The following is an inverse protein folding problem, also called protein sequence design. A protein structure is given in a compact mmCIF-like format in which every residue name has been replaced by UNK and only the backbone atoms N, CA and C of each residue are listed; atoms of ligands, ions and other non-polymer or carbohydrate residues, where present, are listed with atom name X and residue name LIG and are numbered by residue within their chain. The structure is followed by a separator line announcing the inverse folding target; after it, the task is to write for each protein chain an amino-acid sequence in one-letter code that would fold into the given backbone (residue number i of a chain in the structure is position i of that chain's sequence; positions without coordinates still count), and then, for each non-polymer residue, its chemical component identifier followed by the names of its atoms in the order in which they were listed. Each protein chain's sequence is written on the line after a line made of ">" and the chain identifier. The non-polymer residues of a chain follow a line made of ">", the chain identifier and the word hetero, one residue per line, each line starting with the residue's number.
data_IF_758377806452
#
_entry.id   IF_758377806452
#
_cell.length_a   1.000
_cell.length_b   1.000
_cell.length_c   1.000
_cell.angle_alpha   90.00
_cell.angle_beta   90.00
_cell.angle_gamma   90.00
#
_symmetry.space_group_name_H-M   'P 1'
#
loop_
_entity.id
_entity.type
_entity.pdbx_description
1 polymer ?
#
# COMPACT_ATOMS: atom_id res chain seq x y z
N UNK A 1 9.06 18.28 82.27
CA UNK A 1 9.72 17.92 81.75
C UNK A 1 10.46 19.30 80.91
N UNK A 2 11.43 20.01 81.43
CA UNK A 2 11.63 21.13 80.52
C UNK A 2 13.03 20.54 80.00
N UNK A 3 12.94 20.42 78.28
CA UNK A 3 13.79 20.04 77.48
C UNK A 3 15.11 21.14 77.42
N UNK A 4 16.23 20.66 77.59
CA UNK A 4 16.74 21.73 77.28
C UNK A 4 16.86 22.34 76.08
N UNK A 5 17.64 23.53 76.57
CA UNK A 5 17.74 24.89 74.75
C UNK A 5 18.20 23.99 73.45
N UNK A 6 19.60 23.18 73.98
CA UNK A 6 19.94 22.33 72.34
C UNK A 6 19.28 21.43 72.09
N UNK A 7 17.98 20.51 72.61
CA UNK A 7 16.99 19.54 72.00
C UNK A 7 15.98 20.79 71.19
N UNK A 8 15.94 21.73 71.94
CA UNK A 8 14.84 22.93 70.92
C UNK A 8 15.46 23.40 69.58
N UNK A 9 16.65 23.53 69.82
CA UNK A 9 17.71 24.12 68.78
C UNK A 9 17.35 22.91 67.86
N UNK A 10 17.83 21.55 68.03
CA UNK A 10 18.02 20.44 67.31
C UNK A 10 16.44 20.21 66.39
N UNK A 11 15.99 19.89 67.22
CA UNK A 11 14.34 20.08 66.75
C UNK A 11 13.78 21.25 65.75
N UNK A 12 13.75 22.37 65.74
CA UNK A 12 13.89 23.35 65.16
C UNK A 12 14.25 23.09 63.79
N UNK A 13 16.14 22.55 63.76
CA UNK A 13 16.51 22.75 62.34
C UNK A 13 16.17 21.44 61.79
N UNK A 14 15.62 20.40 62.62
CA UNK A 14 14.93 19.10 61.58
C UNK A 14 13.86 19.60 61.25
N UNK A 15 12.97 20.56 61.73
CA UNK A 15 12.00 21.05 61.15
C UNK A 15 12.10 21.85 59.78
N UNK A 16 12.69 22.11 60.04
CA UNK A 16 13.33 23.26 58.85
C UNK A 16 13.67 22.21 57.16
N UNK A 17 14.49 21.57 57.96
CA UNK A 17 14.86 20.56 56.67
C UNK A 17 14.13 19.48 56.11
N UNK A 18 13.18 18.87 57.06
CA UNK A 18 11.92 18.33 56.59
C UNK A 18 10.96 19.44 56.01
N UNK A 19 10.80 20.62 56.26
CA UNK A 19 9.85 21.84 55.08
C UNK A 19 10.70 21.69 54.31
N UNK A 20 11.83 21.55 54.21
CA UNK A 20 12.94 21.84 52.46
C UNK A 20 12.59 20.68 51.55
N UNK A 21 12.58 19.62 52.13
CA UNK A 21 12.48 18.43 51.75
C UNK A 21 11.08 18.16 51.01
N UNK A 22 10.02 18.10 52.36
CA UNK A 22 8.63 18.46 51.60
C UNK A 22 8.03 19.63 50.33
N UNK A 23 8.87 20.69 50.88
CA UNK A 23 8.83 21.66 49.45
C UNK A 23 9.41 21.35 48.19
N UNK A 24 10.67 20.51 47.96
CA UNK A 24 11.81 19.95 47.40
C UNK A 24 10.46 18.57 46.20
N UNK A 25 10.13 17.94 47.21
CA UNK A 25 8.85 16.63 47.07
C UNK A 25 7.86 17.71 46.53
N UNK A 26 7.29 18.27 47.00
CA UNK A 26 5.82 18.98 46.11
C UNK A 26 6.30 19.90 44.88
N UNK A 27 7.21 20.62 44.84
CA UNK A 27 7.30 21.36 43.93
C UNK A 27 8.34 20.63 42.22
N UNK A 28 9.48 19.60 42.55
CA UNK A 28 9.73 18.77 41.71
C UNK A 28 9.60 17.55 41.46
N UNK A 29 9.27 16.65 42.44
CA UNK A 29 8.68 15.66 41.70
C UNK A 29 7.32 15.31 41.73
N UNK A 30 6.62 16.33 41.99
CA UNK A 30 5.33 16.07 42.35
C UNK A 30 4.57 16.21 40.69
N UNK A 31 4.88 17.08 40.21
CA UNK A 31 4.62 17.53 38.68
C UNK A 31 5.42 16.56 37.82
N UNK A 32 6.52 15.78 37.59
CA UNK A 32 6.97 14.77 37.34
C UNK A 32 6.03 13.29 37.31
N UNK A 33 5.67 13.19 38.70
CA UNK A 33 4.77 12.13 38.66
C UNK A 33 3.42 11.92 38.38
N UNK A 34 2.95 13.01 37.97
CA UNK A 34 1.44 13.53 37.51
C UNK A 34 1.57 13.50 36.26
N UNK A 35 3.03 13.95 35.25
CA UNK A 35 3.04 13.51 34.03
C UNK A 35 3.14 12.18 33.44
N UNK A 36 3.63 11.45 34.39
CA UNK A 36 4.05 9.93 33.93
C UNK A 36 2.90 9.35 34.37
N UNK A 37 2.47 9.75 35.28
CA UNK A 37 0.71 8.99 35.29
C UNK A 37 -0.59 9.70 34.35
N UNK A 38 -0.15 10.58 33.62
CA UNK A 38 -1.41 11.16 32.85
C UNK A 38 -1.24 10.60 31.63
N UNK A 39 0.14 10.14 31.31
CA UNK A 39 1.18 9.05 29.78
C UNK A 39 0.35 7.63 30.34
N UNK A 40 0.86 7.03 31.48
CA UNK A 40 0.31 5.90 31.25
C UNK A 40 -1.60 5.55 31.57
N UNK A 41 -2.25 6.83 31.96
CA UNK A 41 -3.89 6.73 32.51
C UNK A 41 -4.34 6.89 30.46
N UNK A 42 -3.51 7.77 29.76
CA UNK A 42 -4.11 7.90 28.39
C UNK A 42 -3.56 6.23 27.44
N UNK A 43 -2.25 5.98 27.73
CA UNK A 43 -1.90 4.49 27.32
C UNK A 43 -3.00 3.79 27.28
N UNK A 44 -3.17 3.54 28.61
CA UNK A 44 -4.59 1.94 29.67
C UNK A 44 -6.15 2.82 28.56
N UNK A 45 -6.64 3.73 29.21
CA UNK A 45 -7.65 4.55 28.22
C UNK A 45 -7.83 3.70 26.46
N UNK A 46 -6.75 4.23 26.16
CA UNK A 46 -6.92 3.48 25.12
C UNK A 46 -6.53 1.65 24.58
N UNK A 47 -5.87 1.30 25.31
CA UNK A 47 -5.60 -0.23 25.60
C UNK A 47 -7.27 -0.81 25.77
N UNK A 48 -7.91 -0.40 26.89
CA UNK A 48 -8.92 -0.52 27.35
C UNK A 48 -10.37 -0.36 26.35
N UNK A 49 -9.84 0.90 25.50
CA UNK A 49 -10.82 1.30 23.91
C UNK A 49 -10.75 0.41 22.77
N UNK A 50 -9.52 -0.02 22.87
CA UNK A 50 -8.89 -1.17 21.50
C UNK A 50 -9.78 -2.70 22.31
N UNK A 51 -9.41 -3.37 23.52
CA UNK A 51 -10.19 -4.49 23.85
C UNK A 51 -11.64 -4.42 23.84
N UNK A 52 -12.15 -3.33 24.55
CA UNK A 52 -13.56 -2.95 24.22
C UNK A 52 -14.30 -2.55 22.85
N UNK A 53 -13.44 -2.33 21.69
CA UNK A 53 -13.97 -2.82 20.04
C UNK A 53 -13.77 -4.22 20.24
N UNK A 54 -12.96 -4.74 19.94
CA UNK A 54 -12.33 -5.97 20.37
C UNK A 54 -13.55 -6.86 20.95
N UNK A 55 -13.89 -6.69 21.96
CA UNK A 55 -14.70 -7.60 21.97
C UNK A 55 -16.37 -7.30 21.36
N UNK A 56 -16.51 -6.14 21.13
CA UNK A 56 -17.92 -5.72 20.60
C UNK A 56 -17.79 -6.52 19.18
N UNK A 57 -16.70 -6.55 18.50
CA UNK A 57 -16.79 -6.82 17.21
C UNK A 57 -16.66 -9.00 17.17
N UNK A 58 -15.82 -9.12 18.39
CA UNK A 58 -15.55 -10.47 18.31
C UNK A 58 -16.72 -11.44 18.85
N UNK A 59 -17.16 -10.33 20.10
CA UNK A 59 -17.87 -11.52 21.26
C UNK A 59 -17.64 -12.22 22.20
N UNK A 60 -16.42 -11.96 22.21
CA UNK A 60 -15.54 -13.46 23.16
C UNK A 60 -14.58 -11.82 23.97
N UNK A 61 -14.86 -12.51 25.19
CA UNK A 61 -13.23 -11.41 26.25
C UNK A 61 -11.93 -12.17 25.62
N UNK A 62 -10.82 -11.80 25.02
CA UNK A 62 -9.54 -12.60 25.11
C UNK A 62 -9.44 -13.28 25.74
N UNK A 63 -9.11 -14.11 25.61
CA UNK A 63 -8.30 -15.48 26.53
C UNK A 63 -6.42 -15.10 26.27
N UNK A 64 -5.47 -15.98 27.18
CA UNK A 64 -4.12 -16.04 26.23
C UNK A 64 -3.47 -16.72 25.46
N UNK A 65 -4.75 -17.54 24.41
CA UNK A 65 -5.09 -18.89 23.56
C UNK A 65 -5.20 -18.05 22.44
N UNK A 66 -6.68 -17.04 22.25
CA UNK A 66 -6.60 -16.42 21.43
C UNK A 66 -5.72 -15.26 21.09
N UNK A 67 -4.90 -14.71 22.17
CA UNK A 67 -3.93 -13.65 22.22
C UNK A 67 -2.62 -14.86 20.97
N UNK A 68 -2.51 -15.62 21.52
CA UNK A 68 -1.00 -16.70 21.09
C UNK A 68 -1.89 -17.10 19.52
N UNK A 69 -3.77 -16.99 19.47
CA UNK A 69 -3.78 -17.20 17.93
C UNK A 69 -3.45 -16.23 17.00
N UNK A 70 -3.93 -15.04 17.58
CA UNK A 70 -4.52 -13.94 16.80
C UNK A 70 -2.64 -13.49 16.43
N UNK A 71 -1.58 -13.64 17.23
CA UNK A 71 -0.49 -13.24 17.06
C UNK A 71 0.61 -14.30 15.83
N UNK A 72 -0.04 -15.63 16.25
CA UNK A 72 -0.07 -16.53 14.66
C UNK A 72 -0.34 -16.05 13.07
N UNK A 73 -1.41 -15.78 13.79
CA UNK A 73 -2.06 -15.13 12.54
C UNK A 73 -1.81 -13.83 11.61
N UNK A 74 -1.37 -12.82 12.87
CA UNK A 74 -0.19 -11.15 12.26
C UNK A 74 0.52 -12.34 12.14
N UNK A 75 1.63 -12.93 12.43
CA UNK A 75 2.98 -13.08 11.93
C UNK A 75 2.69 -13.96 10.10
N UNK A 76 1.92 -14.95 10.23
CA UNK A 76 1.22 -15.38 8.82
C UNK A 76 1.09 -14.75 8.22
N UNK A 77 0.59 -13.62 8.21
CA UNK A 77 -0.02 -12.46 7.29
C UNK A 77 0.55 -11.86 6.88
N UNK A 78 1.93 -11.20 8.09
CA UNK A 78 3.09 -10.48 7.37
C UNK A 78 3.83 -11.17 6.93
N UNK A 79 3.94 -12.83 7.09
CA UNK A 79 4.75 -13.07 6.39
C UNK A 79 4.46 -13.34 4.53
N UNK A 80 2.93 -13.65 4.23
CA UNK A 80 2.35 -13.57 3.12
C UNK A 80 2.44 -12.14 2.40
N UNK A 81 2.44 -11.20 3.10
CA UNK A 81 2.41 -9.32 2.79
C UNK A 81 3.59 -9.35 2.21
N UNK A 82 4.73 -9.72 2.95
CA UNK A 82 6.33 -9.91 2.50
C UNK A 82 6.13 -10.78 1.22
N UNK A 83 5.85 -11.59 1.26
CA UNK A 83 6.27 -12.27 -0.13
C UNK A 83 5.38 -11.98 -1.21
N UNK A 84 4.11 -11.41 -1.03
CA UNK A 84 3.37 -10.50 -2.13
C UNK A 84 4.05 -8.98 -1.98
N UNK A 85 4.27 -8.49 -1.47
CA UNK A 85 5.33 -7.57 -1.71
C UNK A 85 7.09 -7.72 -2.23
N UNK A 86 7.38 -8.63 -2.20
CA UNK A 86 8.98 -9.42 -2.95
C UNK A 86 8.23 -9.50 -4.23
N UNK A 87 6.53 -10.28 -4.41
CA UNK A 87 6.24 -10.69 -6.06
C UNK A 87 6.43 -8.91 -6.67
N UNK A 88 6.00 -8.05 -5.83
CA UNK A 88 5.37 -6.16 -6.22
C UNK A 88 6.85 -5.84 -6.85
N UNK A 89 8.43 -6.50 -6.41
CA UNK A 89 8.93 -4.98 -6.43
C UNK A 89 10.38 -6.00 -7.40
N UNK A 90 10.24 -6.70 -8.25
CA UNK A 90 11.60 -7.51 -8.86
C UNK A 90 12.47 -6.33 -9.52
N UNK A 91 11.84 -5.02 -9.95
CA UNK A 91 12.82 -4.34 -10.72
C UNK A 91 13.71 -2.86 -9.94
N UNK A 92 12.71 -2.63 -8.78
CA UNK A 92 13.26 -1.67 -7.57
C UNK A 92 14.74 -2.39 -7.42
N UNK A 93 15.18 -2.97 -7.46
CA UNK A 93 16.67 -3.21 -7.22
C UNK A 93 17.28 -3.09 -8.43
N UNK A 94 17.10 -3.32 -9.47
CA UNK A 94 17.85 -2.68 -10.55
C UNK A 94 17.98 -1.36 -10.88
N UNK A 95 17.02 -0.37 -11.10
CA UNK A 95 16.64 0.55 -11.09
C UNK A 95 17.35 1.67 -9.55
N UNK A 96 17.61 1.04 -8.53
CA UNK A 96 18.52 1.86 -7.61
C UNK A 96 19.97 1.94 -7.97
N UNK A 97 20.75 0.71 -8.47
CA UNK A 97 22.24 0.63 -9.07
C UNK A 97 22.45 1.75 -10.08
N UNK A 98 21.42 2.52 -10.97
CA UNK A 98 21.28 3.69 -11.81
C UNK A 98 21.10 5.14 -11.98
N UNK A 99 21.31 5.11 -10.97
CA UNK A 99 19.57 6.79 -10.59
C UNK A 99 20.18 7.59 -11.40
N UNK A 100 20.71 7.86 -12.52
CA UNK A 100 21.04 8.76 -13.42
C UNK A 100 20.15 8.44 -14.76
N UNK A 101 19.68 7.39 -15.20
CA UNK A 101 19.57 7.03 -16.47
C UNK A 101 17.72 6.49 -16.37
N UNK A 102 17.16 6.34 -14.89
CA UNK A 102 15.57 5.94 -15.01
C UNK A 102 15.15 5.97 -15.73
N UNK A 103 14.89 7.57 -16.25
CA UNK A 103 14.25 7.88 -17.17
C UNK A 103 14.30 7.45 -18.94
N UNK A 104 15.48 7.37 -19.13
CA UNK A 104 16.14 6.62 -20.52
C UNK A 104 15.46 5.31 -20.24
N UNK A 105 15.84 4.80 -19.31
CA UNK A 105 16.12 3.26 -19.15
C UNK A 105 13.95 2.75 -19.58
N UNK A 106 13.23 3.92 -19.29
CA UNK A 106 11.53 3.81 -19.04
C UNK A 106 11.56 4.07 -20.89
N UNK A 107 11.88 4.95 -21.38
CA UNK A 107 11.52 5.25 -22.82
C UNK A 107 12.41 3.79 -23.21
N UNK A 108 13.24 3.28 -23.04
CA UNK A 108 13.76 2.18 -24.02
C UNK A 108 12.85 1.05 -23.43
N UNK A 109 12.60 0.85 -22.46
CA UNK A 109 11.64 -0.43 -22.30
C UNK A 109 10.52 -0.26 -22.97
N UNK A 110 9.65 1.34 -23.09
CA UNK A 110 8.38 1.48 -24.10
C UNK A 110 9.00 1.01 -25.24
N UNK A 111 9.88 1.46 -26.02
CA UNK A 111 9.79 1.34 -27.50
C UNK A 111 9.83 0.14 -28.04
N UNK A 112 10.45 -0.57 -26.96
CA UNK A 112 10.82 -2.07 -27.17
C UNK A 112 9.65 -2.72 -27.31
N UNK A 113 8.70 -2.81 -26.01
CA UNK A 113 7.37 -3.43 -25.96
C UNK A 113 6.69 -2.84 -26.90
N UNK A 114 6.40 -1.54 -27.19
CA UNK A 114 6.00 -1.01 -28.48
C UNK A 114 6.26 -1.58 -30.12
N UNK A 115 7.47 -1.80 -30.55
CA UNK A 115 7.62 -2.43 -31.67
C UNK A 115 7.65 -4.19 -31.56
N UNK A 116 7.57 -5.00 -30.08
CA UNK A 116 7.42 -6.16 -30.31
C UNK A 116 5.45 -6.19 -30.47
N UNK A 117 4.99 -5.29 -29.95
CA UNK A 117 3.53 -5.33 -30.26
C UNK A 117 2.94 -4.83 -31.50
N UNK A 118 3.98 -4.09 -32.37
CA UNK A 118 3.35 -3.59 -33.60
C UNK A 118 3.59 -4.66 -34.75
N UNK A 119 4.61 -5.81 -34.35
CA UNK A 119 4.73 -7.05 -35.33
C UNK A 119 4.22 -7.94 -35.30
N UNK A 120 3.44 -8.37 -33.73
CA UNK A 120 2.34 -8.97 -33.52
C UNK A 120 1.04 -8.32 -33.90
N UNK A 121 0.44 -6.97 -33.68
CA UNK A 121 -0.64 -6.23 -34.12
C UNK A 121 -0.69 -6.23 -35.44
N UNK A 122 0.44 -5.65 -36.39
CA UNK A 122 0.57 -5.87 -37.43
C UNK A 122 0.19 -7.43 -38.55
N UNK A 123 0.67 -8.65 -37.64
CA UNK A 123 0.13 -9.63 -38.12
C UNK A 123 -1.60 -10.00 -38.26
N UNK A 124 -2.00 -9.56 -37.63
CA UNK A 124 -3.94 -9.72 -37.19
C UNK A 124 -4.27 -8.33 -37.33
N UNK A 125 -4.06 -7.38 -37.87
CA UNK A 125 -4.17 -5.82 -38.32
C UNK A 125 -5.12 -5.41 -37.11
N UNK A 126 -4.99 -5.53 -35.99
CA UNK A 126 -5.03 -5.01 -35.04
C UNK A 126 -4.26 -3.43 -34.75
N UNK A 127 -5.08 -2.12 -34.27
CA UNK A 127 -4.69 -1.09 -34.41
C UNK A 127 -4.15 -0.63 -32.80
N UNK A 128 -3.04 -0.50 -32.46
CA UNK A 128 -2.47 -0.27 -31.25
C UNK A 128 -2.91 1.26 -31.05
N UNK A 129 -3.08 1.62 -29.44
CA UNK A 129 -3.02 3.19 -29.49
C UNK A 129 -1.49 3.60 -30.10
N UNK A 130 -1.37 5.21 -29.75
CA UNK A 130 -0.01 5.47 -29.92
C UNK A 130 0.63 5.57 -28.58
N UNK A 131 2.14 5.18 -28.94
CA UNK A 131 2.95 5.31 -27.58
C UNK A 131 2.20 4.21 -26.08
N UNK A 132 1.78 3.07 -26.65
CA UNK A 132 0.41 2.72 -25.94
C UNK A 132 -0.38 3.21 -24.65
N UNK A 133 -0.78 4.69 -25.02
CA UNK A 133 -1.27 5.69 -24.13
C UNK A 133 -0.44 6.38 -22.81
N UNK A 134 1.22 5.98 -23.00
CA UNK A 134 1.90 6.57 -22.70
C UNK A 134 2.09 8.39 -23.24
N UNK A 135 2.53 9.44 -22.43
CA UNK A 135 2.67 10.70 -22.79
C UNK A 135 3.90 10.59 -23.76
N UNK A 136 4.65 11.89 -23.98
CA UNK A 136 5.76 11.79 -24.94
C UNK A 136 6.40 12.68 -23.76
N UNK A 137 7.91 11.97 -24.06
CA UNK A 137 9.35 12.73 -23.60
C UNK A 137 9.57 11.81 -21.93
N UNK A 138 10.65 12.43 -22.01
CA UNK A 138 11.35 11.88 -20.46
C UNK A 138 10.71 12.14 -19.39
N UNK A 139 10.22 10.91 -18.65
CA UNK A 139 9.38 11.23 -17.27
C UNK A 139 10.50 11.54 -15.67
N UNK A 140 9.85 11.72 -14.99
CA UNK A 140 10.48 12.29 -13.62
C UNK A 140 10.93 11.03 -13.43
N UNK A 141 12.35 11.31 -12.83
CA UNK A 141 12.82 10.02 -11.90
C UNK A 141 11.90 9.31 -10.82
N UNK A 142 11.33 9.94 -10.24
CA UNK A 142 10.39 9.82 -9.11
C UNK A 142 8.89 9.01 -9.85
N UNK A 143 8.89 8.86 -10.91
CA UNK A 143 7.75 8.53 -11.70
C UNK A 143 7.78 7.09 -12.11
N UNK A 144 9.24 6.80 -12.69
CA UNK A 144 9.86 5.83 -13.19
C UNK A 144 9.17 4.46 -12.84
N UNK A 145 9.41 4.08 -11.28
CA UNK A 145 8.85 3.03 -11.17
C UNK A 145 7.20 2.71 -11.12
N UNK A 146 6.22 3.74 -11.20
CA UNK A 146 4.99 3.98 -11.52
C UNK A 146 4.91 3.41 -12.86
N UNK A 147 5.11 4.44 -13.65
CA UNK A 147 4.81 3.93 -15.29
C UNK A 147 5.86 2.58 -15.65
N UNK A 148 6.71 2.08 -14.92
CA UNK A 148 7.43 0.58 -15.11
C UNK A 148 6.01 -0.07 -14.90
N UNK A 149 5.67 -0.45 -13.81
CA UNK A 149 3.99 -0.76 -13.61
C UNK A 149 2.84 -1.12 -13.73
N UNK A 150 2.90 0.11 -14.64
CA UNK A 150 1.48 0.08 -15.37
C UNK A 150 1.34 -0.48 -16.97
N UNK A 151 2.79 0.08 -17.17
CA UNK A 151 3.44 -0.65 -18.68
C UNK A 151 3.62 -2.35 -18.62
N UNK A 152 4.14 -3.02 -17.54
CA UNK A 152 4.02 -4.39 -17.22
C UNK A 152 2.23 -4.55 -16.89
N UNK A 153 1.25 -4.25 -16.96
CA UNK A 153 -0.30 -4.44 -16.47
C UNK A 153 -0.56 -3.96 -18.08
N UNK A 154 0.06 -3.23 -18.83
CA UNK A 154 -0.53 -3.02 -20.10
C UNK A 154 0.63 -3.99 -21.01
N UNK A 155 1.26 -4.31 -21.21
CA UNK A 155 2.12 -5.89 -21.62
C UNK A 155 1.24 -6.78 -21.26
N UNK A 156 0.69 -7.10 -20.23
CA UNK A 156 0.12 -8.26 -20.10
C UNK A 156 -0.84 -8.20 -20.72
N UNK A 157 -1.96 -7.07 -20.58
CA UNK A 157 -3.39 -6.88 -21.30
C UNK A 157 -3.46 -6.46 -22.51
N UNK A 158 -2.93 -6.49 -23.27
CA UNK A 158 -2.45 -6.38 -24.81
C UNK A 158 -1.82 -7.33 -25.23
N UNK A 159 -0.98 -8.61 -24.86
CA UNK A 159 -0.01 -9.53 -24.99
C UNK A 159 -1.29 -10.93 -24.69
N UNK A 160 -2.30 -10.59 -23.98
CA UNK A 160 -3.53 -11.65 -23.85
C UNK A 160 -4.08 -11.50 -24.86
N UNK A 161 -4.90 -10.02 -25.22
CA UNK A 161 -5.76 -10.10 -26.22
C UNK A 161 -5.23 -10.21 -27.75
N UNK A 162 -3.82 -9.80 -27.82
CA UNK A 162 -3.21 -10.44 -29.11
C UNK A 162 -3.19 -11.91 -29.18
N UNK A 163 -3.02 -12.69 -28.11
CA UNK A 163 -3.45 -13.69 -28.98
C UNK A 163 -4.77 -14.57 -29.47
N UNK A 164 -5.32 -13.96 -29.22
CA UNK A 164 -7.29 -14.02 -29.63
C UNK A 164 -7.08 -13.04 -30.62
N UNK A 165 -7.56 -14.24 -31.81
CA UNK A 165 -8.21 -12.37 -32.85
C UNK A 165 -9.45 -12.06 -32.87
N UNK A 166 -9.68 -11.30 -33.44
CA UNK A 166 -11.01 -10.40 -33.69
C UNK A 166 -10.73 -9.56 -32.27
N UNK A 167 -9.76 -9.07 -31.77
CA UNK A 167 -9.49 -7.76 -30.96
C UNK A 167 -9.19 -6.53 -31.21
N UNK A 168 -9.96 -5.43 -31.16
CA UNK A 168 -9.31 -4.01 -31.33
C UNK A 168 -8.91 -3.20 -30.19
N UNK A 169 -8.09 -3.03 -30.19
CA UNK A 169 -7.63 -1.96 -28.87
C UNK A 169 -8.32 -0.31 -28.76
N UNK A 170 -9.11 0.29 -28.43
CA UNK A 170 -9.19 1.42 -28.57
C UNK A 170 -8.53 2.26 -27.82
N UNK A 171 -8.36 2.19 -26.49
CA UNK A 171 -7.85 3.05 -25.27
C UNK A 171 -7.35 2.39 -24.62
N UNK A 172 -5.85 2.65 -24.60
CA UNK A 172 -4.96 2.45 -23.21
C UNK A 172 -4.57 3.57 -22.81
N UNK A 173 -4.63 3.63 -21.19
CA UNK A 173 -4.54 4.98 -20.17
C UNK A 173 -4.52 4.84 -19.15
N UNK A 174 -3.08 5.12 -18.76
CA UNK A 174 -2.55 4.99 -17.63
C UNK A 174 -2.84 6.30 -17.04
N UNK A 175 -3.73 5.51 -15.94
CA UNK A 175 -4.13 6.49 -14.87
C UNK A 175 -3.71 7.13 -13.55
N UNK A 176 -3.55 8.23 -13.09
CA UNK A 176 -3.09 9.07 -11.76
C UNK A 176 -3.30 7.72 -10.62
N UNK A 177 -1.99 7.06 -9.97
CA UNK A 177 -1.47 6.61 -8.72
C UNK A 177 -2.24 6.86 -7.92
N UNK A 178 -2.94 5.94 -6.72
CA UNK A 178 -3.92 6.46 -6.00
C UNK A 178 -2.93 5.84 -4.16
N UNK A 179 -3.02 6.67 -3.67
CA UNK A 179 -2.38 6.73 -2.78
C UNK A 179 -3.02 6.32 -1.24
N UNK A 180 -2.74 4.90 -1.04
CA UNK A 180 -3.72 4.55 0.19
C UNK A 180 -2.89 4.71 1.88
N UNK A 181 -3.30 5.87 2.52
CA UNK A 181 -2.73 6.11 4.15
C UNK A 181 -3.06 5.47 4.64
N UNK A 182 -2.66 4.77 5.81
CA UNK A 182 -2.96 4.09 6.69
C UNK A 182 -3.09 5.32 8.21
N UNK A 183 -4.69 5.09 8.27
CA UNK A 183 -5.20 6.35 9.28
C UNK A 183 -4.80 6.23 10.76
N UNK A 184 -4.12 5.76 10.83
CA UNK A 184 -3.73 5.56 12.59
C UNK A 184 -2.08 6.07 12.19
N UNK A 185 -1.48 5.66 11.36
CA UNK A 185 0.29 5.88 11.73
C UNK A 185 0.47 6.88 10.83
N UNK A 186 -0.54 7.50 10.05
CA UNK A 186 -0.68 8.42 8.49
C UNK A 186 0.49 7.80 7.53
N UNK A 187 0.87 7.05 7.51
CA UNK A 187 1.98 6.36 6.71
C UNK A 187 1.20 5.49 5.41
N UNK A 188 2.22 6.03 4.40
CA UNK A 188 1.85 5.21 2.95
C UNK A 188 1.51 3.91 3.38
N UNK A 189 0.70 3.24 2.92
CA UNK A 189 0.45 1.55 3.02
C UNK A 189 0.92 1.40 1.46
N UNK A 190 0.21 1.38 0.89
CA UNK A 190 0.05 0.74 -0.29
C UNK A 190 -0.44 2.09 -1.65
N UNK A 191 0.50 1.81 -2.97
CA UNK A 191 0.26 2.64 -4.24
C UNK A 191 -0.82 1.97 -5.12
N UNK A 192 -2.27 2.19 -5.34
CA UNK A 192 -2.63 1.40 -6.36
C UNK A 192 -2.42 1.86 -7.83
N UNK A 193 -1.63 1.21 -9.06
CA UNK A 193 -1.66 1.86 -10.43
C UNK A 193 -2.41 1.12 -11.41
N UNK A 194 -3.80 2.21 -11.37
CA UNK A 194 -5.00 1.62 -12.72
C UNK A 194 -4.55 2.56 -14.14
N UNK A 195 -4.52 1.16 -14.79
CA UNK A 195 -4.79 1.58 -16.04
C UNK A 195 -6.22 1.48 -16.82
N UNK A 196 -6.68 2.44 -17.49
CA UNK A 196 -7.94 1.53 -18.13
C UNK A 196 -7.57 1.29 -19.75
N UNK A 197 -8.22 0.19 -20.08
CA UNK A 197 -8.11 -0.40 -20.80
C UNK A 197 -9.89 -0.04 -21.99
N UNK A 198 -10.30 -0.06 -23.29
CA UNK A 198 -10.96 0.09 -24.06
C UNK A 198 -10.91 -0.65 -25.30
N UNK A 199 -11.68 -2.05 -25.07
CA UNK A 199 -11.64 -2.90 -26.30
C UNK A 199 -13.18 -3.16 -27.03
N UNK A 200 -12.87 -3.65 -28.54
CA UNK A 200 -13.68 -4.67 -28.68
C UNK A 200 -13.31 -6.10 -28.96
N UNK A 201 -13.99 -6.83 -28.54
CA UNK A 201 -13.51 -8.41 -28.55
C UNK A 201 -14.66 -9.21 -28.63
N UNK A 202 -14.71 -10.85 -29.08
CA UNK A 202 -14.90 -11.42 -28.77
C UNK A 202 -15.44 -11.97 -27.33
N UNK A 203 -16.43 -12.05 -26.60
CA UNK A 203 -16.68 -12.57 -25.16
C UNK A 203 -15.94 -14.10 -24.83
N UNK A 204 -14.98 -14.55 -25.86
CA UNK A 204 -14.41 -15.54 -25.74
C UNK A 204 -13.43 -15.24 -25.51
N UNK A 205 -12.62 -14.43 -25.92
CA UNK A 205 -11.27 -13.34 -25.67
C UNK A 205 -11.45 -12.93 -24.36
N UNK A 206 -12.53 -11.92 -24.26
CA UNK A 206 -12.33 -11.36 -22.89
C UNK A 206 -12.39 -12.50 -21.42
N UNK A 207 -13.14 -13.41 -21.79
CA UNK A 207 -13.11 -14.50 -20.79
C UNK A 207 -11.91 -15.05 -20.60
N UNK A 208 -11.41 -15.44 -21.42
CA UNK A 208 -9.73 -15.88 -21.66
C UNK A 208 -9.01 -14.60 -20.69
N UNK A 209 -8.88 -13.55 -21.19
CA UNK A 209 -8.11 -12.43 -20.62
C UNK A 209 -8.93 -12.54 -19.20
N UNK A 210 -9.60 -13.17 -18.57
CA UNK A 210 -10.04 -12.30 -17.35
C UNK A 210 -9.45 -14.28 -16.71
N UNK A 211 -9.51 -15.08 -17.16
CA UNK A 211 -8.99 -16.02 -16.37
C UNK A 211 -7.71 -16.24 -16.69
N UNK A 212 -6.76 -15.43 -17.25
CA UNK A 212 -5.37 -15.13 -17.28
C UNK A 212 -4.73 -14.21 -15.89
N UNK A 213 -5.77 -13.54 -15.96
CA UNK A 213 -5.62 -11.90 -15.08
C UNK A 213 -5.24 -12.85 -13.68
N UNK A 214 -5.88 -14.11 -13.45
CA UNK A 214 -5.60 -14.98 -12.31
C UNK A 214 -4.23 -15.65 -12.04
N UNK A 215 -3.86 -15.86 -12.82
CA UNK A 215 -1.86 -16.35 -13.15
C UNK A 215 -0.98 -14.80 -13.40
N UNK A 216 -1.45 -13.86 -13.23
CA UNK A 216 -0.91 -12.25 -13.80
C UNK A 216 0.29 -12.62 -12.74
N UNK A 217 1.36 -11.97 -13.40
CA UNK A 217 2.49 -11.67 -12.66
C UNK A 217 3.08 -10.08 -12.90
N UNK A 218 2.85 -9.23 -12.20
CA UNK A 218 2.61 -8.70 -10.74
C UNK A 218 1.08 -9.05 -10.70
N UNK A 219 0.63 -9.11 -9.45
CA UNK A 219 -1.07 -9.48 -9.50
C UNK A 219 -1.48 -8.08 -9.94
N UNK A 220 -2.83 -8.26 -10.75
CA UNK A 220 -3.65 -7.70 -11.31
C UNK A 220 -5.02 -7.54 -10.96
N UNK A 221 -5.64 -6.88 -10.69
CA UNK A 221 -6.88 -6.83 -10.39
C UNK A 221 -7.67 -5.53 -10.91
N UNK A 222 -9.41 -6.44 -11.24
CA UNK A 222 -10.29 -5.55 -12.26
C UNK A 222 -10.82 -4.44 -10.96
N UNK A 223 -11.04 -3.63 -11.25
CA UNK A 223 -11.50 -2.36 -10.80
C UNK A 223 -13.28 -1.68 -11.30
N UNK A 224 -12.92 -1.65 -12.48
CA UNK A 224 -14.72 -1.12 -12.88
C UNK A 224 -14.47 -1.97 -14.46
N UNK A 225 -15.70 -2.47 -14.69
CA UNK A 225 -16.02 -3.38 -15.84
C UNK A 225 -16.90 -3.16 -16.51
N UNK A 226 -16.96 -2.39 -17.82
CA UNK A 226 -18.18 -1.76 -18.91
C UNK A 226 -18.49 -2.76 -19.71
N UNK A 227 -19.24 -3.33 -19.91
CA UNK A 227 -19.66 -4.92 -21.31
C UNK A 227 -20.84 -4.17 -21.77
N UNK A 228 -20.87 -3.77 -23.14
CA UNK A 228 -21.55 -3.29 -24.02
C UNK A 228 -21.70 -4.48 -24.97
N UNK A 229 -22.68 -5.04 -25.34
CA UNK A 229 -23.15 -6.08 -26.60
C UNK A 229 -23.29 -5.04 -27.74
N UNK A 230 -22.53 -5.26 -28.94
CA UNK A 230 -22.44 -4.23 -30.23
C UNK A 230 -23.63 -5.16 -30.85
N UNK A 231 -23.97 -6.27 -31.07
CA UNK A 231 -24.61 -6.99 -31.99
C UNK A 231 -25.33 -8.31 -30.81
N UNK A 232 -27.05 -8.30 -31.00
CA UNK A 232 -27.31 -9.56 -30.17
C UNK A 232 -26.89 -10.50 -30.92
N UNK A 233 -26.57 -11.44 -30.81
CA UNK A 233 -25.84 -12.85 -31.18
C UNK A 233 -24.40 -13.10 -31.86
N UNK A 234 -24.13 -11.33 -32.19
CA UNK A 234 -22.32 -11.65 -32.94
C UNK A 234 -21.45 -12.30 -31.92
N UNK A 235 -21.58 -12.02 -30.52
CA UNK A 235 -20.82 -12.52 -29.44
C UNK A 235 -19.86 -11.85 -29.29
N UNK A 236 -19.76 -10.72 -29.99
CA UNK A 236 -18.96 -9.58 -30.23
C UNK A 236 -19.01 -7.74 -28.56
N UNK A 237 -18.32 -7.57 -27.98
CA UNK A 237 -18.68 -6.77 -27.18
C UNK A 237 -17.78 -5.87 -27.27
N UNK A 238 -17.97 -4.46 -26.74
CA UNK A 238 -17.24 -3.20 -26.45
C UNK A 238 -17.04 -3.63 -25.24
N UNK A 239 -16.04 -3.20 -24.64
CA UNK A 239 -15.38 -3.17 -22.87
C UNK A 239 -14.57 -2.19 -22.70
N UNK A 240 -14.96 -2.05 -21.69
CA UNK A 240 -14.19 -0.64 -20.98
C UNK A 240 -13.59 -1.13 -19.57
N UNK A 241 -12.48 -1.46 -19.08
CA UNK A 241 -12.28 -1.43 -17.74
C UNK A 241 -11.15 -1.09 -17.51
N UNK A 242 -10.86 -1.08 -15.90
CA UNK A 242 -9.82 -0.66 -15.08
C UNK A 242 -9.13 -1.58 -14.56
N UNK A 243 -7.92 -2.13 -15.32
CA UNK A 243 -7.06 -2.83 -14.34
C UNK A 243 -6.22 -2.45 -13.59
N UNK A 244 -5.50 -2.90 -12.43
CA UNK A 244 -4.77 -2.19 -11.50
C UNK A 244 -3.77 -3.35 -10.49
N UNK A 245 -2.45 -2.70 -10.04
CA UNK A 245 -1.90 -3.57 -9.41
C UNK A 245 -1.43 -2.49 -8.91
N UNK A 246 -0.29 -3.03 -7.88
CA UNK A 246 -0.12 -2.82 -6.15
C UNK A 246 1.49 -2.19 -6.09
N UNK A 247 1.87 -1.10 -5.71
CA UNK A 247 3.10 -0.88 -4.94
C UNK A 247 3.19 -1.06 -3.51
N UNK A 248 3.82 -1.93 -2.92
CA UNK A 248 3.90 -2.12 -1.59
C UNK A 248 5.00 -1.19 -1.03
N UNK A 249 5.08 -0.40 0.26
CA UNK A 249 6.29 0.67 0.66
C UNK A 249 6.83 -0.65 1.41
N UNK A 250 8.16 -1.08 1.45
CA UNK A 250 8.44 -1.54 2.46
C UNK A 250 8.76 -0.85 3.60
N UNK A 251 8.56 -1.18 4.61
CA UNK A 251 9.10 -0.19 6.15
C UNK A 251 10.45 -1.28 5.96
N UNK A 252 11.54 -0.07 6.36
CA UNK A 252 12.68 -0.25 6.39
C UNK A 252 12.86 -0.75 7.81
N UNK A 253 13.47 -1.75 8.06
CA UNK A 253 13.72 -2.14 9.43
C UNK A 253 14.76 -1.55 10.31
#
# INVERSE_FOLDING_TARGET
>A
MLKTAREKTILKQGLIVLAVLAGIYIFFLSPFLKEGRSIMDEELERKISEMKKFITLTGAVPSKESFAKMEKEKDLLEDKFSSLADFTDPEKARISEKNSEAGLYFIEKLHSTIKKFEIEAGAKNVRLPENLGFGDGLPKDSMVSVLLRQLEIIEFAVGELLKSDGSDIYTLKPLKPIEYIEPVSKKLFYTELPVQISIKTTTSAFVNLLLELKNATPVISVKELHVKSIEPGSGEAEISLVLSSFMVVRKEK
#
